data_IF_580753632094
#
_entry.id   IF_580753632094
#
_cell.length_a   1.000
_cell.length_b   1.000
_cell.length_c   1.000
_cell.angle_alpha   90.00
_cell.angle_beta   90.00
_cell.angle_gamma   90.00
#
_symmetry.space_group_name_H-M   'P 1'
#
loop_
_entity.id
_entity.type
_entity.pdbx_description
1 polymer ?
#
# COMPACT_ATOMS: atom_id res chain seq x y z
N UNK A 1 20.01 15.07 2.37
CA UNK A 1 20.43 16.22 2.23
C UNK A 1 19.60 17.18 2.02
N UNK A 2 19.35 18.08 3.27
CA UNK A 2 18.46 19.36 3.55
C UNK A 2 18.85 20.56 2.42
N UNK A 3 17.87 20.89 1.74
CA UNK A 3 17.75 22.50 1.80
C UNK A 3 16.58 22.37 1.56
N UNK A 4 16.02 24.10 2.27
CA UNK A 4 14.25 24.47 1.83
C UNK A 4 14.99 25.17 0.37
N UNK A 5 14.21 25.32 -0.09
CA UNK A 5 13.94 26.88 -0.89
C UNK A 5 12.11 27.61 -1.26
N UNK A 6 11.54 28.08 -0.44
CA UNK A 6 10.09 28.79 -0.96
C UNK A 6 11.02 30.28 -2.06
N UNK A 7 9.59 30.10 -2.85
CA UNK A 7 9.41 31.38 -3.68
C UNK A 7 8.42 31.63 -4.63
N UNK A 8 7.43 32.03 -3.88
CA UNK A 8 6.51 32.72 -5.12
C UNK A 8 6.49 33.72 -5.91
N UNK A 9 6.38 33.65 -6.84
CA UNK A 9 6.31 35.05 -8.21
C UNK A 9 5.47 35.28 -8.26
N UNK A 10 5.56 36.61 -7.82
CA UNK A 10 4.28 37.43 -8.14
C UNK A 10 4.72 38.29 -9.83
N UNK A 11 4.08 38.28 -10.37
CA UNK A 11 4.25 39.00 -11.83
C UNK A 11 3.42 40.58 -12.01
N UNK A 12 3.76 41.75 -11.46
CA UNK A 12 3.82 42.86 -12.19
C UNK A 12 4.21 42.70 -13.45
N UNK A 13 2.97 43.47 -14.43
CA UNK A 13 3.53 44.22 -16.19
C UNK A 13 3.13 45.79 -16.13
N UNK A 14 3.82 46.28 -16.83
CA UNK A 14 3.30 47.80 -17.67
C UNK A 14 4.80 48.02 -18.47
N UNK A 15 4.26 49.16 -19.58
CA UNK A 15 3.80 50.25 -19.39
C UNK A 15 2.83 49.90 -20.25
N UNK A 16 2.02 50.71 -21.36
CA UNK A 16 2.25 52.20 -21.44
C UNK A 16 1.16 52.93 -22.72
N UNK A 17 1.05 53.81 -22.18
CA UNK A 17 0.16 54.99 -22.74
C UNK A 17 0.52 55.56 -24.47
N UNK A 18 -0.62 56.92 -24.73
CA UNK A 18 -1.58 57.23 -24.38
C UNK A 18 -2.18 57.38 -26.16
N UNK A 19 -3.72 57.66 -26.60
CA UNK A 19 -4.63 58.47 -27.50
C UNK A 19 -5.82 58.74 -26.19
N UNK A 20 -6.30 60.07 -26.66
CA UNK A 20 -7.72 60.69 -25.90
C UNK A 20 -8.62 60.42 -26.84
N UNK A 21 -10.08 60.13 -26.55
CA UNK A 21 -11.32 60.26 -26.72
C UNK A 21 -12.08 60.78 -25.33
N UNK A 22 -12.81 62.02 -25.05
CA UNK A 22 -13.56 62.49 -24.24
C UNK A 22 -14.86 61.85 -24.35
N UNK A 23 -15.53 60.67 -22.96
CA UNK A 23 -16.68 60.91 -23.17
C UNK A 23 -17.07 60.87 -21.91
N UNK A 24 -18.16 61.86 -21.70
CA UNK A 24 -19.02 62.32 -20.29
C UNK A 24 -19.77 60.74 -19.33
N UNK A 25 -19.33 60.52 -18.65
CA UNK A 25 -20.10 59.80 -17.57
C UNK A 25 -19.97 60.60 -16.47
N UNK A 26 -21.14 60.86 -15.68
CA UNK A 26 -21.20 61.03 -14.54
C UNK A 26 -20.84 59.75 -13.43
N UNK A 27 -20.89 59.97 -12.13
CA UNK A 27 -19.84 59.35 -10.85
C UNK A 27 -21.21 58.56 -10.93
N UNK A 28 -22.07 57.11 -11.62
CA UNK A 28 -22.73 56.69 -10.77
C UNK A 28 -21.68 55.57 -9.94
N UNK A 29 -21.75 56.19 -8.59
CA UNK A 29 -21.22 55.29 -7.26
C UNK A 29 -22.17 54.25 -7.48
N UNK A 30 -21.78 53.01 -8.23
CA UNK A 30 -21.95 51.40 -8.19
C UNK A 30 -21.05 51.19 -6.87
N UNK A 31 -21.36 51.22 -5.36
CA UNK A 31 -20.47 50.77 -4.77
C UNK A 31 -21.16 48.98 -5.23
N UNK A 32 -20.47 48.92 -6.01
CA UNK A 32 -20.64 46.90 -6.16
C UNK A 32 -19.25 46.15 -4.93
N UNK A 33 -20.00 45.99 -3.92
CA UNK A 33 -19.36 45.28 -3.16
C UNK A 33 -19.06 43.91 -3.86
N UNK A 34 -17.27 44.58 -4.47
CA UNK A 34 -17.04 43.02 -4.86
C UNK A 34 -16.91 41.95 -3.88
N UNK A 35 -18.21 41.08 -3.73
CA UNK A 35 -17.58 39.41 -3.55
C UNK A 35 -16.51 38.74 -4.13
N UNK A 36 -15.60 38.80 -3.21
CA UNK A 36 -14.82 38.36 -2.94
C UNK A 36 -14.66 37.16 -2.14
N UNK A 37 -14.97 35.26 -2.63
CA UNK A 37 -14.64 34.29 -2.66
C UNK A 37 -13.20 33.28 -2.50
N UNK A 38 -13.35 33.40 -0.96
CA UNK A 38 -11.40 32.57 -0.47
C UNK A 38 -11.84 31.30 -0.74
N UNK A 39 -11.16 30.75 -2.27
CA UNK A 39 -11.30 29.54 -2.47
C UNK A 39 -10.19 28.57 -2.61
N UNK A 40 -10.06 27.49 -1.51
CA UNK A 40 -8.59 26.70 -1.57
C UNK A 40 -8.90 25.54 -2.40
N UNK A 41 -7.82 24.79 -2.46
CA UNK A 41 -7.31 23.13 -3.00
C UNK A 41 -6.21 22.67 -2.31
N UNK A 42 -7.05 21.68 -1.60
CA UNK A 42 -6.30 20.64 -1.03
C UNK A 42 -5.83 19.54 -1.41
N UNK A 43 -4.66 19.19 -1.59
CA UNK A 43 -4.49 16.98 -1.85
C UNK A 43 -3.99 16.25 -0.38
N UNK A 44 -5.26 15.86 0.03
CA UNK A 44 -5.37 15.20 0.72
C UNK A 44 -4.50 13.95 0.88
N UNK A 45 -3.46 13.74 -0.04
CA UNK A 45 -3.25 12.19 -0.30
C UNK A 45 -3.82 11.01 -0.40
N UNK A 46 -3.40 10.24 -1.41
CA UNK A 46 -4.15 8.89 -1.21
C UNK A 46 -3.70 8.19 -0.24
N UNK A 47 -4.43 7.44 0.45
CA UNK A 47 -4.68 6.35 1.40
C UNK A 47 -3.65 5.30 0.99
N UNK A 48 -1.91 5.24 1.57
CA UNK A 48 -1.30 4.48 1.36
C UNK A 48 -1.40 3.49 3.10
N UNK A 49 -2.28 2.10 2.57
CA UNK A 49 -2.26 1.79 3.75
C UNK A 49 -1.54 0.51 4.64
N UNK A 50 -0.10 0.99 3.96
CA UNK A 50 1.15 0.21 4.92
C UNK A 50 1.22 1.61 5.76
N UNK A 51 1.11 0.73 7.89
CA UNK A 51 1.36 1.75 8.27
C UNK A 51 2.90 2.12 8.89
N UNK A 52 3.92 1.54 7.95
CA UNK A 52 4.89 1.57 8.51
C UNK A 52 6.22 2.41 6.53
N UNK A 53 4.91 2.79 5.85
CA UNK A 53 5.59 3.06 5.06
C UNK A 53 6.16 4.59 4.81
N UNK A 54 5.88 5.21 6.16
CA UNK A 54 7.02 6.86 6.28
C UNK A 54 7.13 6.44 7.95
N UNK A 55 8.03 7.17 7.99
CA UNK A 55 8.84 7.42 9.52
C UNK A 55 7.92 8.42 10.11
N UNK A 56 7.14 8.29 10.95
CA UNK A 56 6.83 9.54 11.87
C UNK A 56 6.85 9.62 12.90
N UNK A 57 5.52 10.58 13.72
CA UNK A 57 5.74 10.57 15.09
C UNK A 57 4.88 9.50 15.52
N UNK A 58 4.72 8.54 17.06
CA UNK A 58 4.11 7.79 17.66
C UNK A 58 4.22 8.10 18.93
N UNK A 59 3.19 7.64 19.74
CA UNK A 59 3.54 8.35 21.26
C UNK A 59 3.77 7.18 22.01
N UNK A 60 4.07 5.58 21.37
CA UNK A 60 5.02 4.44 21.77
C UNK A 60 6.32 4.79 22.09
N UNK A 61 7.11 5.12 22.95
CA UNK A 61 8.49 5.39 22.82
C UNK A 61 9.38 4.19 21.88
N UNK A 62 9.19 2.91 22.03
CA UNK A 62 9.61 1.78 21.41
C UNK A 62 9.63 1.84 19.84
N UNK A 63 9.02 2.73 19.21
CA UNK A 63 8.68 3.06 17.74
C UNK A 63 9.55 3.14 16.86
N UNK A 64 10.41 4.63 17.57
CA UNK A 64 11.91 4.91 17.08
C UNK A 64 12.71 4.16 17.22
N UNK A 65 12.79 3.08 18.20
CA UNK A 65 14.24 2.19 17.86
C UNK A 65 13.18 0.95 16.96
N UNK A 66 11.88 0.53 17.38
CA UNK A 66 11.68 -0.46 15.93
C UNK A 66 12.16 -0.04 14.08
N UNK A 67 11.83 0.90 13.94
CA UNK A 67 11.73 1.83 12.80
C UNK A 67 13.45 1.80 12.75
N UNK A 68 14.28 2.15 13.46
CA UNK A 68 16.34 2.14 13.14
C UNK A 68 16.40 0.31 13.29
N UNK A 69 15.99 -0.91 13.88
CA UNK A 69 16.28 -2.00 14.51
C UNK A 69 15.57 -2.52 12.57
N UNK A 70 14.76 -2.29 12.47
CA UNK A 70 13.73 -2.92 10.95
C UNK A 70 14.88 -2.29 10.08
N UNK A 71 15.77 -1.12 9.90
CA UNK A 71 16.81 -0.79 8.90
C UNK A 71 17.85 -1.11 9.15
N UNK A 72 18.47 -1.33 10.47
CA UNK A 72 19.71 -2.46 10.43
C UNK A 72 19.63 -3.46 9.84
N UNK A 73 18.34 -4.71 10.46
CA UNK A 73 17.95 -5.68 9.79
C UNK A 73 17.99 -5.33 8.44
N UNK A 74 17.62 -4.75 7.88
CA UNK A 74 17.51 -5.04 6.52
C UNK A 74 18.97 -4.74 5.44
N UNK A 75 19.55 -3.32 6.37
CA UNK A 75 20.91 -2.99 6.23
C UNK A 75 22.05 -4.31 5.97
N UNK A 76 21.27 -4.80 7.46
CA UNK A 76 23.25 -5.86 7.52
C UNK A 76 22.59 -7.01 6.97
N UNK A 77 23.37 -7.76 6.20
CA UNK A 77 23.93 -9.21 5.78
C UNK A 77 23.76 -9.85 6.65
N UNK A 78 23.98 -10.10 7.78
CA UNK A 78 24.41 -10.68 8.66
C UNK A 78 23.12 -11.53 9.59
N UNK A 79 22.04 -11.07 9.73
CA UNK A 79 20.54 -12.46 9.85
C UNK A 79 19.94 -12.16 8.46
N UNK A 80 20.66 -12.07 7.40
CA UNK A 80 20.01 -12.76 5.90
C UNK A 80 20.20 -14.29 5.84
N UNK A 81 18.68 -14.87 6.09
CA UNK A 81 18.65 -16.44 6.40
C UNK A 81 18.15 -16.85 4.50
N UNK A 82 18.07 -18.09 4.57
CA UNK A 82 17.81 -18.46 3.51
C UNK A 82 15.85 -18.59 3.78
N UNK A 83 14.98 -18.46 2.44
CA UNK A 83 13.50 -18.41 2.73
C UNK A 83 12.81 -19.92 2.88
N UNK A 84 13.53 -20.82 2.95
CA UNK A 84 12.90 -21.89 3.71
C UNK A 84 13.12 -21.98 5.10
N UNK A 85 14.10 -21.31 5.65
CA UNK A 85 13.82 -20.80 7.03
C UNK A 85 13.18 -20.01 8.01
N UNK A 86 12.29 -19.45 6.86
CA UNK A 86 11.02 -18.47 7.07
C UNK A 86 9.73 -19.44 6.87
N UNK A 87 9.46 -19.30 5.19
CA UNK A 87 8.77 -19.85 4.62
C UNK A 87 8.67 -20.88 4.23
N UNK A 88 8.14 -22.32 5.32
CA UNK A 88 9.40 -23.78 5.47
C UNK A 88 8.69 -24.44 3.79
N UNK A 89 9.40 -25.61 4.02
CA UNK A 89 8.78 -26.53 2.94
C UNK A 89 7.62 -27.07 3.20
N UNK A 90 6.86 -27.41 4.46
CA UNK A 90 5.46 -27.40 5.11
C UNK A 90 4.47 -26.26 4.47
N UNK A 91 4.57 -25.28 4.71
CA UNK A 91 4.08 -24.05 3.96
C UNK A 91 3.71 -24.14 2.84
N UNK A 92 4.91 -24.53 2.18
CA UNK A 92 4.68 -24.60 0.52
C UNK A 92 4.24 -25.64 0.26
N UNK A 93 4.23 -26.83 1.17
CA UNK A 93 3.36 -27.87 0.86
C UNK A 93 1.74 -27.90 1.05
N UNK A 94 1.60 -26.80 1.96
CA UNK A 94 0.27 -26.35 2.23
C UNK A 94 -0.12 -24.78 1.02
N UNK A 95 0.55 -24.96 0.88
CA UNK A 95 0.41 -23.88 -0.61
C UNK A 95 -0.25 -24.30 -1.64
N UNK A 96 0.81 -25.61 -1.73
CA UNK A 96 0.23 -26.23 -3.21
C UNK A 96 -0.75 -27.34 -2.86
N UNK A 97 -1.32 -27.46 -1.51
CA UNK A 97 -2.34 -28.42 -1.65
C UNK A 97 -3.78 -27.45 -1.29
N UNK A 98 -3.69 -25.62 -1.46
CA UNK A 98 -4.79 -25.55 -1.74
C UNK A 98 -4.53 -24.79 -3.05
N UNK A 99 -3.38 -24.72 -3.65
CA UNK A 99 -3.78 -24.13 -5.00
C UNK A 99 -4.80 -25.20 -6.21
N UNK A 100 -3.98 -26.83 -5.88
CA UNK A 100 -4.75 -27.82 -6.27
C UNK A 100 -6.41 -28.00 -5.99
N UNK A 101 -6.68 -27.57 -4.61
CA UNK A 101 -8.02 -27.37 -4.44
C UNK A 101 -9.03 -26.31 -4.92
N UNK A 102 -8.31 -25.04 -5.70
CA UNK A 102 -8.63 -24.46 -6.43
C UNK A 102 -8.46 -24.69 -7.83
N UNK A 103 -8.08 -25.99 -8.55
CA UNK A 103 -7.77 -26.55 -9.70
C UNK A 103 -6.66 -25.75 -10.56
N UNK A 104 -5.68 -24.42 -9.86
CA UNK A 104 -4.73 -23.92 -10.48
C UNK A 104 -3.99 -25.14 -11.49
N UNK A 105 -3.71 -24.80 -12.85
CA UNK A 105 -3.24 -25.25 -13.90
C UNK A 105 -1.52 -25.06 -13.53
N UNK A 106 -0.84 -26.42 -13.95
CA UNK A 106 0.85 -26.40 -14.16
C UNK A 106 1.56 -25.99 -12.76
N UNK A 107 1.00 -26.57 -11.39
CA UNK A 107 1.42 -26.31 -10.22
C UNK A 107 3.24 -27.02 -10.89
N UNK A 108 3.34 -28.27 -10.96
CA UNK A 108 4.60 -28.85 -11.25
C UNK A 108 5.98 -28.22 -11.84
N UNK A 109 5.26 -26.86 -12.61
CA UNK A 109 6.23 -26.12 -12.50
C UNK A 109 6.33 -24.84 -11.62
N UNK A 110 5.92 -24.51 -10.46
CA UNK A 110 5.62 -24.06 -9.42
C UNK A 110 6.81 -24.55 -8.62
N UNK A 111 6.17 -25.95 -8.38
CA UNK A 111 7.39 -26.56 -7.17
C UNK A 111 8.40 -27.04 -7.82
N UNK A 112 9.20 -26.72 -9.30
CA UNK A 112 10.11 -26.72 -9.67
C UNK A 112 10.86 -25.25 -9.43
N UNK A 113 10.20 -24.04 -9.68
CA UNK A 113 10.74 -23.16 -9.38
C UNK A 113 10.73 -22.99 -7.83
N UNK A 114 10.01 -23.70 -6.71
CA UNK A 114 10.12 -23.48 -5.25
C UNK A 114 11.69 -24.43 -4.70
N UNK A 115 11.34 -25.93 -5.81
CA UNK A 115 12.75 -26.86 -5.43
C UNK A 115 14.24 -26.08 -5.71
N UNK A 116 14.34 -25.44 -6.57
CA UNK A 116 15.02 -25.25 -7.75
C UNK A 116 15.77 -23.63 -7.40
N UNK A 117 15.27 -22.90 -6.90
CA UNK A 117 15.49 -21.51 -6.72
C UNK A 117 15.00 -20.63 -5.35
N UNK A 118 13.20 -20.21 -5.37
CA UNK A 118 13.15 -19.56 -4.08
C UNK A 118 13.31 -20.56 -2.98
N UNK A 119 12.86 -21.46 -2.32
CA UNK A 119 13.68 -21.66 -1.44
C UNK A 119 14.74 -21.52 -0.53
N UNK A 120 15.82 -21.67 -1.75
CA UNK A 120 17.65 -21.57 -1.51
C UNK A 120 17.87 -19.95 -1.87
N UNK A 121 17.06 -19.21 -1.93
CA UNK A 121 17.59 -17.56 -1.93
C UNK A 121 17.68 -16.69 -0.47
N UNK A 122 18.01 -16.28 -0.01
CA UNK A 122 18.20 -15.19 0.64
C UNK A 122 17.45 -14.36 0.92
N UNK A 123 16.26 -14.48 1.89
CA UNK A 123 15.37 -13.16 2.00
C UNK A 123 15.87 -11.99 1.74
N UNK A 124 16.60 -11.09 2.24
CA UNK A 124 16.72 -9.56 2.44
C UNK A 124 17.45 -9.59 0.94
N UNK A 125 18.98 -10.45 0.82
CA UNK A 125 19.83 -9.84 -0.55
C UNK A 125 19.19 -10.84 -1.78
N UNK A 126 18.46 -11.91 -1.25
CA UNK A 126 18.00 -12.76 -2.78
C UNK A 126 16.29 -12.57 -3.47
N UNK A 127 15.76 -12.24 -2.02
CA UNK A 127 14.31 -11.89 -2.63
C UNK A 127 13.88 -10.14 -2.39
N UNK A 128 13.79 -9.35 -1.01
CA UNK A 128 13.88 -8.75 -0.71
C UNK A 128 14.28 -7.24 -1.97
N UNK A 129 15.87 -7.53 -2.13
CA UNK A 129 16.61 -6.30 -3.10
C UNK A 129 16.37 -6.97 -4.10
N UNK A 130 15.87 -7.96 -4.50
CA UNK A 130 15.71 -8.72 -5.87
C UNK A 130 15.07 -7.57 -6.93
N UNK A 131 15.35 -6.40 -7.72
CA UNK A 131 15.06 -6.02 -8.57
C UNK A 131 14.29 -6.71 -9.64
N UNK A 132 14.45 -8.21 -10.10
CA UNK A 132 13.88 -8.94 -10.80
C UNK A 132 12.32 -8.82 -10.86
N UNK A 133 12.05 -9.33 -9.08
CA UNK A 133 10.43 -9.35 -8.41
C UNK A 133 9.85 -8.59 -8.47
N UNK A 134 10.51 -7.60 -8.30
CA UNK A 134 9.95 -5.66 -8.13
C UNK A 134 9.43 -5.26 -10.13
N UNK A 135 10.49 -5.92 -10.73
CA UNK A 135 10.01 -5.30 -12.52
C UNK A 135 9.21 -6.40 -12.97
N UNK A 136 9.11 -7.74 -12.41
CA UNK A 136 8.21 -8.83 -12.83
C UNK A 136 6.74 -8.61 -12.04
N UNK A 137 6.87 -7.34 -11.48
CA UNK A 137 5.40 -7.32 -10.18
C UNK A 137 4.53 -8.52 -9.40
N UNK A 138 5.88 -9.45 -9.24
CA UNK A 138 5.38 -11.00 -9.10
C UNK A 138 4.89 -10.37 -7.55
N UNK A 139 5.33 -9.78 -6.36
CA UNK A 139 4.78 -9.47 -5.36
C UNK A 139 3.78 -8.42 -5.39
N UNK A 140 4.25 -7.18 -5.92
CA UNK A 140 3.23 -5.83 -5.88
C UNK A 140 1.94 -5.80 -6.82
N UNK A 141 1.50 -6.92 -7.71
CA UNK A 141 0.61 -7.19 -8.27
C UNK A 141 -0.76 -7.39 -7.37
N UNK A 142 -0.42 -8.35 -7.00
CA UNK A 142 -1.60 -9.48 -5.86
C UNK A 142 -1.83 -8.52 -4.72
N UNK A 143 -0.92 -8.04 -4.14
CA UNK A 143 -0.48 -6.66 -2.95
C UNK A 143 -1.69 -5.52 -3.23
N UNK A 144 -1.48 -4.88 -4.54
CA UNK A 144 -2.62 -4.02 -4.93
C UNK A 144 -4.05 -4.54 -4.83
N UNK A 145 -3.91 -5.63 -5.18
CA UNK A 145 -5.77 -6.21 -5.04
C UNK A 145 -5.95 -7.09 -4.13
N UNK A 146 -4.90 -7.59 -3.53
CA UNK A 146 -5.22 -8.69 -2.41
C UNK A 146 -5.32 -7.55 -0.55
N UNK A 147 -4.04 -6.69 -0.77
CA UNK A 147 -3.76 -5.54 0.54
C UNK A 147 -4.98 -5.29 1.69
N UNK A 148 -5.97 -4.17 0.37
CA UNK A 148 -7.02 -3.85 1.25
C UNK A 148 -8.36 -3.93 0.16
N UNK A 149 -9.58 -4.73 0.08
CA UNK A 149 -10.29 -5.38 -0.36
C UNK A 149 -11.71 -4.42 -0.13
N UNK A 150 -11.85 -3.40 -0.97
CA UNK A 150 -13.31 -3.07 -0.67
C UNK A 150 -14.68 -3.29 -1.30
N UNK A 151 -15.71 -4.08 -0.17
CA UNK A 151 -16.36 -4.68 -0.33
C UNK A 151 -17.74 -3.77 -0.88
N UNK A 152 -18.44 -4.69 -1.66
CA UNK A 152 -19.90 -4.07 -2.61
C UNK A 152 -20.64 -3.74 -1.24
N UNK A 153 -21.19 -4.28 -0.45
CA UNK A 153 -21.66 -3.92 0.96
C UNK A 153 -21.22 -2.94 1.74
N UNK A 154 -20.47 -2.25 1.14
CA UNK A 154 -19.56 -1.56 1.96
C UNK A 154 -18.61 -2.26 2.95
N UNK A 155 -17.31 -1.09 3.49
CA UNK A 155 -16.42 -1.78 4.39
C UNK A 155 -15.67 -2.49 3.62
N UNK A 156 -14.58 -2.92 4.15
CA UNK A 156 -13.13 -3.21 3.91
C UNK A 156 -12.90 -4.80 4.55
N UNK A 157 -12.34 -5.27 3.08
CA UNK A 157 -11.54 -6.82 3.86
C UNK A 157 -9.68 -7.01 3.52
N UNK A 158 -9.20 -6.83 4.53
CA UNK A 158 -7.81 -6.71 4.57
C UNK A 158 -7.26 -7.93 4.79
N UNK A 159 -6.18 -8.34 3.99
CA UNK A 159 -4.97 -9.52 4.24
C UNK A 159 -4.03 -9.02 5.81
N UNK A 160 -4.15 -10.52 6.35
CA UNK A 160 -2.94 -10.85 7.41
C UNK A 160 -1.79 -10.53 7.13
N UNK A 161 -0.84 -8.91 6.88
CA UNK A 161 0.12 -9.04 6.58
C UNK A 161 0.19 -7.75 7.69
N UNK A 162 1.48 -7.56 7.72
CA UNK A 162 2.55 -6.06 8.41
C UNK A 162 2.48 -5.42 8.57
N UNK A 163 2.24 -5.35 6.60
CA UNK A 163 1.91 -3.42 6.21
C UNK A 163 0.14 -3.45 5.61
N UNK A 164 -0.76 -3.59 6.56
CA UNK A 164 -1.67 -3.31 6.50
C UNK A 164 -2.33 -3.25 7.85
N UNK A 165 -3.90 -2.86 8.13
CA UNK A 165 -4.97 -2.62 9.03
C UNK A 165 -5.37 -3.76 10.08
N UNK A 166 -5.22 -5.01 8.91
CA UNK A 166 -5.44 -6.10 9.66
C UNK A 166 -5.56 -6.61 11.34
N UNK A 167 -7.00 -6.24 11.58
CA UNK A 167 -7.55 -6.24 13.29
C UNK A 167 -8.10 -8.12 13.40
N UNK A 168 -8.32 -8.99 12.59
CA UNK A 168 -8.72 -10.33 12.78
C UNK A 168 -7.70 -11.30 13.62
N UNK A 169 -6.47 -10.95 14.35
CA UNK A 169 -5.86 -11.56 14.98
C UNK A 169 -4.59 -11.35 14.99
N UNK A 170 -3.62 -12.13 16.11
CA UNK A 170 -2.49 -12.05 16.44
C UNK A 170 -1.42 -12.20 15.26
N UNK A 171 -0.55 -11.36 14.77
CA UNK A 171 0.80 -11.83 13.51
C UNK A 171 2.17 -12.17 14.32
N UNK A 172 2.10 -12.11 15.47
CA UNK A 172 3.19 -12.59 16.32
C UNK A 172 4.41 -14.10 15.97
N UNK A 173 3.53 -14.66 15.19
CA UNK A 173 4.61 -15.57 15.23
C UNK A 173 3.85 -15.72 13.79
N UNK A 174 4.82 -16.66 12.76
CA UNK A 174 4.83 -17.20 11.26
C UNK A 174 3.63 -17.99 11.26
N UNK A 175 3.54 -19.15 12.39
CA UNK A 175 2.41 -20.26 12.24
C UNK A 175 1.03 -19.43 12.38
N UNK A 176 0.93 -18.60 13.54
CA UNK A 176 -0.83 -17.99 13.59
C UNK A 176 -0.65 -17.09 12.15
N UNK A 177 0.28 -16.24 11.48
CA UNK A 177 0.22 -15.69 10.90
C UNK A 177 -0.24 -15.97 9.59
N UNK A 178 0.33 -17.33 9.37
CA UNK A 178 0.10 -18.48 8.03
C UNK A 178 -0.99 -19.06 7.60
N UNK A 179 -1.48 -19.49 8.62
CA UNK A 179 -2.71 -20.29 9.09
C UNK A 179 -4.12 -18.76 8.54
N UNK A 180 -3.98 -17.91 9.32
CA UNK A 180 -4.82 -17.09 9.03
C UNK A 180 -4.42 -16.04 7.49
N UNK A 181 -3.27 -16.31 6.95
CA UNK A 181 -2.98 -15.42 5.17
C UNK A 181 -3.94 -16.75 4.43
N UNK A 182 -3.41 -17.75 4.47
CA UNK A 182 -3.85 -19.21 3.91
C UNK A 182 -5.45 -19.30 3.82
N UNK A 183 -6.00 -18.81 5.23
CA UNK A 183 -7.31 -18.69 5.21
C UNK A 183 -8.43 -17.61 4.06
N UNK A 184 -7.29 -16.53 4.67
CA UNK A 184 -7.99 -15.01 3.62
C UNK A 184 -7.61 -15.38 2.28
N UNK A 185 -6.77 -16.13 1.56
CA UNK A 185 -6.28 -16.10 0.33
C UNK A 185 -7.21 -17.46 -0.46
N UNK A 186 -7.72 -18.46 0.72
CA UNK A 186 -8.15 -19.39 -0.46
C UNK A 186 -9.55 -19.84 0.16
N UNK A 187 -10.27 -19.24 1.28
CA UNK A 187 -10.72 -19.85 1.98
C UNK A 187 -11.72 -18.90 2.14
N UNK A 188 -11.55 -17.71 2.38
CA UNK A 188 -12.71 -16.02 2.27
C UNK A 188 -13.03 -15.96 1.45
N UNK A 189 -14.69 -15.25 1.22
CA UNK A 189 -15.36 -15.41 -0.16
C UNK A 189 -15.53 -13.32 0.18
N UNK A 190 -15.29 -13.06 -0.71
CA UNK A 190 -15.80 -11.18 -1.05
C UNK A 190 -16.63 -11.01 -2.36
N UNK A 191 -17.60 -10.22 -1.93
CA UNK A 191 -17.96 -9.54 -3.16
C UNK A 191 -18.03 -8.38 -3.20
N UNK A 192 -16.87 -7.70 -4.62
CA UNK A 192 -16.68 -6.69 -4.81
C UNK A 192 -16.89 -6.22 -6.61
N UNK A 193 -17.27 -4.84 -6.37
CA UNK A 193 -17.85 -4.60 -7.86
C UNK A 193 -17.26 -4.86 -8.68
N UNK A 194 -17.48 -5.80 -9.50
CA UNK A 194 -18.06 -6.40 -11.09
C UNK A 194 -18.94 -6.74 -12.27
N UNK A 195 -18.45 -7.42 -13.01
CA UNK A 195 -19.62 -7.16 -14.51
C UNK A 195 -20.56 -8.17 -13.87
N UNK A 196 -20.16 -9.30 -12.49
CA UNK A 196 -20.49 -10.39 -12.32
C UNK A 196 -21.74 -10.05 -10.88
N UNK A 197 -20.99 -9.59 -10.11
CA UNK A 197 -21.21 -8.99 -8.59
C UNK A 197 -21.00 -10.24 -8.01
N UNK A 198 -20.46 -11.36 -8.09
CA UNK A 198 -20.30 -12.67 -7.85
C UNK A 198 -19.78 -12.88 -6.86
N UNK A 199 -19.88 -13.56 -5.50
CA UNK A 199 -18.66 -13.66 -4.35
C UNK A 199 -17.82 -14.82 -4.74
N UNK A 200 -16.46 -14.72 -4.58
CA UNK A 200 -15.02 -14.54 -5.21
C UNK A 200 -14.22 -15.62 -4.26
N UNK A 201 -13.85 -16.32 -3.77
CA UNK A 201 -12.32 -16.18 -3.13
C UNK A 201 -11.32 -15.63 -3.45
N UNK A 202 -10.75 -15.11 -2.57
CA UNK A 202 -9.25 -13.92 -2.76
C UNK A 202 -8.67 -14.39 -3.70
N UNK A 203 -8.39 -15.23 -3.87
CA UNK A 203 -6.93 -16.28 -4.89
C UNK A 203 -7.87 -15.42 -6.26
N UNK A 204 -9.07 -15.82 -6.40
CA UNK A 204 -9.44 -15.43 -7.98
C UNK A 204 -9.09 -14.03 -8.30
N UNK A 205 -9.56 -13.01 -7.47
CA UNK A 205 -9.09 -11.12 -8.13
C UNK A 205 -7.92 -11.55 -8.52
N UNK A 206 -6.81 -11.96 -8.23
CA UNK A 206 -5.44 -11.70 -8.86
C UNK A 206 -5.54 -11.76 -10.00
N UNK A 207 -5.00 -10.70 -11.07
CA UNK A 207 -5.44 -10.99 -12.73
C UNK A 207 -3.80 -11.93 -12.85
N UNK A 208 -4.03 -12.35 -14.06
CA UNK A 208 -2.78 -12.54 -14.83
C UNK A 208 -1.23 -11.69 -14.47
N UNK A 209 -0.52 -12.02 -14.85
CA UNK A 209 0.85 -10.73 -15.07
C UNK A 209 0.84 -11.36 -16.89
N UNK A 210 1.05 -10.33 -17.90
CA UNK A 210 0.68 -10.75 -19.08
C UNK A 210 2.00 -9.84 -19.72
N UNK A 211 3.10 -10.55 -20.26
CA UNK A 211 4.37 -10.44 -21.31
C UNK A 211 4.00 -9.12 -22.05
N UNK A 212 2.91 -8.74 -22.49
CA UNK A 212 2.85 -7.71 -23.76
C UNK A 212 2.86 -6.20 -22.40
N UNK A 213 2.47 -6.41 -21.55
CA UNK A 213 2.01 -5.39 -20.23
C UNK A 213 3.59 -4.64 -19.20
N UNK A 214 3.65 -6.37 -19.40
CA UNK A 214 5.46 -6.31 -18.13
C UNK A 214 6.26 -7.55 -19.38
N UNK A 215 7.10 -6.91 -19.73
CA UNK A 215 7.95 -7.90 -20.72
C UNK A 215 9.42 -8.52 -20.20
N UNK A 216 9.24 -7.90 -18.79
CA UNK A 216 10.53 -8.77 -17.65
C UNK A 216 10.11 -10.31 -17.51
N UNK A 217 8.56 -10.52 -17.46
CA UNK A 217 8.36 -12.03 -17.72
C UNK A 217 8.88 -12.76 -18.59
N UNK A 218 8.81 -14.09 -18.35
CA UNK A 218 9.53 -14.80 -19.43
C UNK A 218 8.20 -16.03 -19.69
N UNK A 219 7.60 -16.87 -21.01
CA UNK A 219 6.59 -16.87 -21.00
C UNK A 219 6.06 -18.25 -20.07
N UNK A 220 7.12 -18.97 -19.57
CA UNK A 220 7.28 -20.14 -18.18
C UNK A 220 6.30 -19.16 -17.05
N UNK A 221 6.97 -18.42 -16.85
CA UNK A 221 6.33 -17.24 -16.16
C UNK A 221 5.05 -16.76 -15.72
N UNK A 222 4.39 -16.35 -17.29
CA UNK A 222 3.09 -16.31 -17.46
C UNK A 222 2.08 -17.26 -17.53
N UNK A 223 2.96 -18.36 -18.31
CA UNK A 223 1.85 -19.46 -17.66
C UNK A 223 1.73 -20.11 -16.70
N UNK A 224 2.11 -19.61 -15.22
CA UNK A 224 1.90 -19.72 -13.80
C UNK A 224 2.08 -18.45 -13.69
N UNK A 225 1.21 -17.48 -14.21
CA UNK A 225 1.61 -16.15 -13.29
C UNK A 225 0.67 -15.94 -12.03
N UNK A 226 -0.21 -16.43 -11.87
CA UNK A 226 -1.23 -16.46 -10.70
C UNK A 226 -0.91 -17.02 -9.43
N UNK A 227 -0.40 -18.59 -9.73
CA UNK A 227 0.37 -19.05 -8.38
C UNK A 227 1.67 -18.73 -8.24
N UNK A 228 2.50 -17.97 -9.39
CA UNK A 228 3.65 -17.58 -9.09
C UNK A 228 3.64 -16.23 -8.47
N UNK A 229 2.54 -15.58 -8.35
CA UNK A 229 2.07 -14.15 -7.96
C UNK A 229 1.88 -14.71 -6.06
N UNK A 230 1.08 -15.55 -5.95
CA UNK A 230 0.58 -15.88 -4.78
C UNK A 230 1.91 -16.57 -3.83
N UNK A 231 2.96 -17.16 -4.65
CA UNK A 231 3.76 -17.65 -3.78
C UNK A 231 4.95 -16.11 -3.64
N UNK A 232 5.39 -15.63 -4.87
CA UNK A 232 5.99 -14.63 -4.17
C UNK A 232 5.70 -13.12 -2.93
N UNK A 233 4.08 -13.60 -2.86
CA UNK A 233 3.37 -12.62 -1.75
C UNK A 233 3.35 -13.54 -0.47
N UNK A 234 3.20 -14.23 -0.52
CA UNK A 234 3.39 -15.26 0.75
C UNK A 234 5.08 -15.39 1.27
N UNK A 235 5.81 -15.30 0.48
CA UNK A 235 6.86 -14.95 0.50
C UNK A 235 7.88 -13.61 1.60
N UNK A 236 6.75 -12.59 0.78
CA UNK A 236 7.18 -11.14 1.07
C UNK A 236 6.42 -11.07 2.73
N UNK A 237 5.39 -11.00 2.92
CA UNK A 237 4.42 -11.43 3.84
C UNK A 237 5.21 -12.05 5.12
N UNK A 238 5.70 -12.95 4.79
CA UNK A 238 6.32 -14.08 5.52
C UNK A 238 7.94 -13.47 6.29
N UNK A 239 8.53 -12.72 5.21
CA UNK A 239 9.54 -11.89 5.24
C UNK A 239 9.12 -11.17 6.05
N UNK A 240 8.45 -10.34 6.11
CA UNK A 240 8.35 -9.43 6.86
C UNK A 240 7.72 -9.38 8.09
N UNK A 241 6.44 -10.42 8.50
CA UNK A 241 6.64 -10.91 9.96
C UNK A 241 7.79 -11.84 10.39
N UNK A 242 8.60 -12.34 9.67
CA UNK A 242 10.22 -12.75 10.59
C UNK A 242 10.86 -11.38 10.80
N UNK A 243 11.06 -10.85 9.99
CA UNK A 243 11.70 -9.31 10.28
C UNK A 243 10.75 -8.49 11.55
N UNK A 244 10.08 -8.40 11.53
CA UNK A 244 9.28 -7.68 12.89
C UNK A 244 9.55 -8.15 13.83
N UNK A 245 9.06 -9.88 14.34
CA UNK A 245 9.20 -10.75 15.35
C UNK A 245 10.76 -10.76 15.81
N UNK A 246 11.65 -10.79 14.72
CA UNK A 246 12.89 -10.61 14.91
C UNK A 246 13.22 -9.61 16.02
N UNK A 247 13.38 -8.60 15.80
CA UNK A 247 13.67 -6.71 16.03
C UNK A 247 13.29 -6.30 17.28
N UNK A 248 11.41 -6.53 17.11
CA UNK A 248 10.57 -6.05 18.08
C UNK A 248 9.32 -6.94 18.47
N UNK A 249 9.81 -8.55 19.15
CA UNK A 249 9.28 -9.66 19.67
C UNK A 249 7.61 -8.96 20.96
N UNK A 250 6.72 -9.50 20.39
CA UNK A 250 5.46 -8.53 21.96
C UNK A 250 5.67 -7.69 21.53
N UNK A 251 6.19 -6.62 20.83
CA UNK A 251 5.85 -4.90 20.95
C UNK A 251 4.77 -4.50 19.59
N UNK A 252 5.74 -4.82 18.39
CA UNK A 252 5.50 -4.25 17.11
C UNK A 252 4.36 -4.05 16.68
N UNK A 253 2.76 -5.40 17.19
CA UNK A 253 1.62 -5.45 16.69
C UNK A 253 1.10 -4.20 17.69
N UNK A 254 1.17 -3.63 18.62
CA UNK A 254 0.44 -2.79 19.41
C UNK A 254 1.02 -1.50 18.53
N UNK A 255 2.49 -1.31 18.51
CA UNK A 255 3.06 -0.32 17.55
C UNK A 255 1.83 -0.04 16.30
N UNK A 256 2.08 -1.39 15.54
CA UNK A 256 1.11 -1.11 14.45
C UNK A 256 0.15 -0.56 14.57
N UNK A 257 -0.73 -1.12 15.40
CA UNK A 257 -2.38 -0.99 15.48
C UNK A 257 -2.75 0.75 16.27
N UNK A 258 -1.58 1.15 16.55
CA UNK A 258 -1.44 2.47 17.13
C UNK A 258 -1.56 3.57 15.74
N UNK A 259 -0.74 2.89 14.31
CA UNK A 259 -0.02 3.66 13.27
C UNK A 259 -1.46 3.36 12.33
N UNK A 260 -2.11 1.99 12.20
CA UNK A 260 -3.33 1.79 11.35
C UNK A 260 -4.80 2.84 11.93
N UNK A 261 -4.58 3.43 13.57
CA UNK A 261 -5.61 3.68 14.40
C UNK A 261 -5.52 4.96 13.35
N UNK A 262 -4.21 5.96 13.89
CA UNK A 262 -4.02 6.89 13.76
C UNK A 262 -3.89 7.26 12.13
N UNK A 263 -3.08 6.03 11.33
CA UNK A 263 -3.26 7.26 9.43
C UNK A 263 -4.13 6.77 8.87
N UNK A 264 -5.10 5.29 9.08
CA UNK A 264 -5.92 5.07 8.21
C UNK A 264 -7.25 4.75 8.60
N UNK A 265 -7.74 4.12 10.14
CA UNK A 265 -8.71 4.66 10.74
C UNK A 265 -9.32 5.45 10.83
N UNK A 266 -8.75 6.57 11.62
CA UNK A 266 -9.21 7.89 12.09
C UNK A 266 -8.94 8.77 10.93
N UNK A 267 -8.43 8.78 9.28
CA UNK A 267 -7.71 10.16 8.80
C UNK A 267 -8.91 10.46 8.25
N UNK A 268 -10.10 10.31 8.05
CA UNK A 268 -11.42 10.96 7.95
C UNK A 268 -11.51 12.08 9.06
N UNK A 269 -11.64 11.57 10.32
CA UNK A 269 -11.76 12.74 11.34
C UNK A 269 -10.36 14.12 11.28
N UNK A 270 -9.62 13.41 11.34
CA UNK A 270 -7.99 14.60 10.87
C UNK A 270 -8.38 15.36 9.72
N UNK A 271 -8.96 14.42 8.98
CA UNK A 271 -9.25 15.92 7.44
C UNK A 271 -9.88 17.00 7.71
N UNK A 272 -11.30 16.12 8.62
CA UNK A 272 -12.38 17.52 8.99
C UNK A 272 -12.02 18.39 9.78
N UNK A 273 -10.66 17.69 10.91
CA UNK A 273 -10.45 18.54 12.03
C UNK A 273 -9.17 19.76 11.12
N UNK A 274 -8.46 19.34 10.17
CA UNK A 274 -7.41 20.12 9.51
C UNK A 274 -8.49 21.25 8.92
N UNK A 275 -9.88 21.12 8.43
CA UNK A 275 -10.29 21.81 7.53
C UNK A 275 -10.91 22.78 8.26
N UNK A 276 -11.52 22.13 9.71
CA UNK A 276 -11.78 23.38 10.42
C UNK A 276 -10.99 24.32 11.21
N UNK A 277 -9.69 23.96 11.48
CA UNK A 277 -9.20 24.32 12.27
C UNK A 277 -7.87 25.72 11.53
N UNK A 278 -7.52 24.94 10.37
CA UNK A 278 -6.88 25.40 9.19
C UNK A 278 -7.27 26.33 7.79
N UNK A 279 -8.23 25.98 7.83
CA UNK A 279 -8.89 26.42 6.67
C UNK A 279 -10.37 27.34 6.76
N UNK A 280 -10.61 27.78 8.17
CA UNK A 280 -12.11 28.07 8.72
C UNK A 280 -12.17 29.55 7.61
N UNK A 281 -11.65 29.85 7.29
CA UNK A 281 -11.53 31.27 6.18
C UNK A 281 -11.67 30.60 5.11
N UNK A 282 -11.78 29.71 4.33
CA UNK A 282 -12.15 28.69 3.36
C UNK A 282 -14.05 29.03 2.71
N UNK A 283 -14.52 29.58 1.99
CA UNK A 283 -16.04 29.16 1.67
C UNK A 283 -15.96 28.51 0.91
N UNK A 284 -15.11 27.99 -0.07
CA UNK A 284 -14.72 26.84 -0.99
C UNK A 284 -13.51 25.93 -0.68
N UNK A 285 -13.55 24.79 -0.91
CA UNK A 285 -12.23 23.97 -0.55
C UNK A 285 -12.47 22.90 -1.18
N UNK A 286 -11.52 22.70 -2.71
CA UNK A 286 -11.71 21.56 -3.33
C UNK A 286 -10.43 20.52 -2.82
N UNK A 287 -11.01 19.64 -2.28
CA UNK A 287 -10.17 18.24 -1.59
C UNK A 287 -10.18 17.40 -3.28
N UNK A 288 -8.62 17.08 -3.50
CA UNK A 288 -8.14 16.22 -4.17
C UNK A 288 -7.51 14.73 -3.41
N UNK A 289 -7.58 13.83 -4.13
CA UNK A 289 -7.35 12.38 -4.03
C UNK A 289 -8.09 11.86 -2.37
N UNK A 290 -9.44 12.72 -2.31
CA UNK A 290 -10.26 11.77 -1.22
C UNK A 290 -10.76 10.37 -1.44
N UNK A 291 -11.63 9.53 -0.86
CA UNK A 291 -11.92 8.54 -1.42
C UNK A 291 -13.51 8.92 -1.76
N UNK A 292 -13.88 8.23 -2.49
CA UNK A 292 -15.17 7.63 -3.23
C UNK A 292 -16.16 7.04 -2.26
#
# INVERSE_FOLDING_TARGET
MFSRASAGRVHDFCESTPTNMSFSMQPLEISSSSISIRVGTWNISAVNNNPFEYWTSHPDPAYDALMRDVQAFIENSKNDVAINNIFSDAMFSELMAEMEAQEFDKLQELNSLWRCDYRNRLAITGFLKDKSIGTKRLASMPDRITNTINLQAGGVCMRPSVINAYDGGSLASLTSWWEQWKHFMFHTEVQVFSESCAAQRVCNLIPPILRGKYPAISEAEQSISIPLQILCLSILDAIFVHIMNSVAPHVWEGIRRGLCEDLILGKASKICSIIETSYPDCEVLFLQEAAA
#
